data_IF_819932944709
#
_entry.id   IF_819932944709
#
_cell.length_a   1.000
_cell.length_b   1.000
_cell.length_c   1.000
_cell.angle_alpha   90.00
_cell.angle_beta   90.00
_cell.angle_gamma   90.00
#
_symmetry.space_group_name_H-M   'P 1'
#
loop_
_entity.id
_entity.type
_entity.pdbx_description
1 polymer ?
#
# COMPACT_ATOMS: atom_id res chain seq x y z
N UNK A 1 -2.85 -22.90 -18.91
CA UNK A 1 -4.23 -22.47 -18.38
C UNK A 1 -4.61 -21.41 -18.46
N UNK A 2 -4.69 -20.30 -17.39
CA UNK A 2 -4.98 -18.82 -18.02
C UNK A 2 -3.45 -18.39 -18.42
N UNK A 3 -3.85 -17.34 -19.53
CA UNK A 3 -2.38 -17.06 -20.22
C UNK A 3 -2.80 -15.35 -19.61
N UNK A 4 -4.03 -15.04 -19.71
CA UNK A 4 -4.26 -13.43 -19.70
C UNK A 4 -5.24 -13.01 -17.97
N UNK A 5 -4.94 -12.15 -17.64
CA UNK A 5 -5.83 -11.24 -16.63
C UNK A 5 -6.74 -10.18 -17.03
N UNK A 6 -7.61 -9.74 -16.72
CA UNK A 6 -8.42 -8.45 -16.62
C UNK A 6 -8.54 -8.01 -14.88
N UNK A 7 -7.56 -6.74 -15.06
CA UNK A 7 -7.71 -6.52 -14.31
C UNK A 7 -8.69 -4.77 -13.60
N UNK A 8 -9.48 -5.20 -12.72
CA UNK A 8 -10.59 -4.21 -12.41
C UNK A 8 -9.93 -2.90 -11.29
N UNK A 9 -10.38 -1.90 -11.26
CA UNK A 9 -10.03 -1.12 -10.18
C UNK A 9 -11.42 -0.59 -10.05
N UNK A 10 -11.10 0.23 -8.89
CA UNK A 10 -12.62 1.07 -8.07
C UNK A 10 -12.98 2.68 -8.56
N UNK A 11 -11.83 2.80 -7.90
CA UNK A 11 -12.15 4.20 -7.27
C UNK A 11 -11.17 5.52 -8.66
N UNK A 12 -10.25 4.62 -9.13
CA UNK A 12 -9.87 5.37 -10.64
C UNK A 12 -11.20 5.63 -11.53
N UNK A 13 -12.29 4.41 -11.83
CA UNK A 13 -13.47 4.66 -12.05
C UNK A 13 -14.61 6.10 -12.06
N UNK A 14 -13.95 6.71 -11.29
CA UNK A 14 -14.95 8.30 -10.91
C UNK A 14 -13.79 9.45 -11.33
N UNK A 15 -13.11 9.10 -11.11
CA UNK A 15 -12.34 10.70 -11.27
C UNK A 15 -11.94 11.38 -13.24
N UNK A 16 -13.33 11.45 -13.40
CA UNK A 16 -14.03 12.12 -14.61
C UNK A 16 -12.68 12.15 -15.85
N UNK A 17 -12.81 13.29 -15.95
CA UNK A 17 -11.44 13.65 -17.45
C UNK A 17 -10.33 13.41 -17.29
N UNK A 18 -9.66 13.65 -15.55
CA UNK A 18 -8.52 13.32 -15.08
C UNK A 18 -8.14 11.35 -15.02
N UNK A 19 -9.38 10.67 -15.47
CA UNK A 19 -9.00 9.12 -15.10
C UNK A 19 -8.07 8.45 -16.03
N UNK A 20 -7.53 8.83 -16.91
CA UNK A 20 -6.63 8.63 -18.17
C UNK A 20 -5.57 8.45 -16.75
N UNK A 21 -4.87 9.77 -16.06
CA UNK A 21 -3.64 9.54 -15.73
C UNK A 21 -3.58 8.44 -14.70
N UNK A 22 -4.49 7.78 -14.07
CA UNK A 22 -4.12 7.53 -12.73
C UNK A 22 -4.77 6.02 -13.88
N UNK A 23 -5.31 5.71 -14.95
CA UNK A 23 -4.75 4.36 -15.74
C UNK A 23 -3.55 4.17 -16.36
N UNK A 24 -2.92 5.45 -16.66
CA UNK A 24 -1.59 5.30 -16.64
C UNK A 24 -0.48 5.07 -16.06
N UNK A 25 -0.56 5.55 -14.68
CA UNK A 25 -0.12 5.04 -13.50
C UNK A 25 0.10 3.79 -13.14
N UNK A 26 -1.46 3.34 -12.95
CA UNK A 26 -1.53 1.61 -12.92
C UNK A 26 -0.90 0.64 -13.93
N UNK A 27 -0.82 1.22 -15.48
CA UNK A 27 -1.03 0.52 -16.01
C UNK A 27 1.30 0.11 -15.65
N UNK A 28 1.58 1.55 -15.65
CA UNK A 28 3.24 1.71 -15.11
C UNK A 28 3.43 0.65 -14.06
N UNK A 29 3.12 0.92 -13.12
CA UNK A 29 3.13 -0.42 -11.20
C UNK A 29 2.61 -1.71 -12.15
N UNK A 30 2.05 -1.82 -13.07
CA UNK A 30 1.55 -3.64 -13.46
C UNK A 30 2.73 -3.94 -14.02
N UNK A 31 3.29 -3.30 -14.84
CA UNK A 31 4.62 -3.44 -15.45
C UNK A 31 5.98 -3.15 -14.98
N UNK A 32 5.45 -2.41 -13.45
CA UNK A 32 7.29 -2.52 -12.51
C UNK A 32 6.79 -3.71 -12.02
N UNK A 33 5.73 -4.56 -11.45
CA UNK A 33 5.56 -5.23 -10.52
C UNK A 33 5.77 -6.86 -11.48
N UNK A 34 5.40 -6.76 -12.59
CA UNK A 34 5.73 -8.15 -13.33
C UNK A 34 7.47 -8.22 -13.85
N UNK A 35 7.93 -7.15 -13.76
CA UNK A 35 9.68 -7.24 -14.20
C UNK A 35 10.17 -8.08 -13.08
N UNK A 36 9.37 -8.49 -12.21
CA UNK A 36 9.90 -9.36 -11.24
C UNK A 36 9.91 -10.41 -10.85
N UNK A 37 8.91 -11.12 -12.01
CA UNK A 37 8.18 -12.53 -12.33
C UNK A 37 9.06 -12.66 -13.37
N UNK A 38 9.29 -14.78 -13.70
CA UNK A 38 9.44 -14.77 -14.72
C UNK A 38 8.54 -14.74 -15.79
N UNK A 39 8.91 -14.56 -17.10
CA UNK A 39 7.57 -14.53 -18.25
C UNK A 39 7.73 -12.74 -18.61
N UNK A 40 7.23 -12.89 -20.28
CA UNK A 40 7.29 -11.66 -20.77
C UNK A 40 5.33 -11.34 -20.57
N UNK A 41 5.43 -10.20 -20.92
CA UNK A 41 3.91 -9.63 -20.45
C UNK A 41 3.69 -8.21 -20.91
N UNK A 42 2.43 -8.78 -21.89
CA UNK A 42 1.94 -7.24 -22.52
C UNK A 42 1.31 -6.70 -21.51
N UNK A 43 1.11 -5.31 -21.40
CA UNK A 43 -0.06 -4.96 -20.06
C UNK A 43 -0.47 -3.74 -21.03
N UNK A 44 -1.44 -3.46 -21.40
CA UNK A 44 -2.26 -2.86 -22.28
C UNK A 44 -3.52 -2.52 -22.09
N UNK A 45 -4.21 -1.35 -21.92
CA UNK A 45 -5.75 -0.62 -21.64
C UNK A 45 -6.40 -0.72 -22.75
N UNK A 46 -7.35 -1.16 -22.67
CA UNK A 46 -9.14 -0.87 -23.69
C UNK A 46 -10.08 -0.46 -23.04
N UNK A 47 -10.59 0.72 -23.57
CA UNK A 47 -12.50 1.08 -23.51
C UNK A 47 -12.47 0.95 -21.82
N UNK A 48 -11.51 1.09 -20.73
CA UNK A 48 -11.85 1.56 -19.51
C UNK A 48 -11.49 0.13 -19.10
N UNK A 49 -10.87 -0.91 -19.41
CA UNK A 49 -10.19 -1.71 -18.82
C UNK A 49 -8.45 -2.21 -18.71
N UNK A 50 -7.93 -2.81 -17.82
CA UNK A 50 -6.60 -3.18 -18.25
C UNK A 50 -6.05 -4.25 -18.25
N UNK A 51 -5.20 -5.11 -19.35
CA UNK A 51 -5.79 -6.52 -19.37
C UNK A 51 -3.91 -7.09 -19.13
N UNK A 52 -3.59 -8.00 -18.93
CA UNK A 52 -2.40 -8.32 -18.75
C UNK A 52 -2.23 -9.55 -19.25
N UNK A 53 -1.61 -9.59 -20.70
CA UNK A 53 -1.44 -11.17 -20.90
C UNK A 53 0.18 -11.14 -21.30
N UNK A 54 -0.18 -12.69 -20.86
CA UNK A 54 1.18 -13.49 -21.15
C UNK A 54 1.71 -13.93 -22.24
N UNK A 55 2.86 -12.87 -22.71
CA UNK A 55 3.79 -13.61 -24.14
C UNK A 55 4.44 -15.13 -24.17
N UNK A 56 4.95 -15.22 -22.42
CA UNK A 56 5.80 -16.75 -22.57
C UNK A 56 5.15 -17.25 -21.25
N UNK A 57 5.81 -18.69 -20.86
CA UNK A 57 5.61 -19.39 -19.87
C UNK A 57 6.13 -18.29 -18.75
N UNK A 58 5.35 -18.59 -17.34
CA UNK A 58 5.10 -18.31 -16.35
C UNK A 58 4.61 -18.81 -15.18
N UNK A 59 5.01 -18.18 -13.95
CA UNK A 59 4.37 -18.60 -12.48
C UNK A 59 2.75 -17.99 -12.55
N UNK A 60 1.56 -18.90 -12.44
CA UNK A 60 0.75 -18.12 -12.25
C UNK A 60 0.47 -17.77 -10.89
N UNK A 61 1.12 -18.24 -9.73
CA UNK A 61 0.90 -18.11 -8.45
C UNK A 61 1.85 -16.54 -7.83
N UNK A 62 3.03 -16.73 -8.49
CA UNK A 62 3.98 -15.37 -8.55
C UNK A 62 3.58 -14.33 -8.64
N UNK A 63 3.06 -14.34 -10.85
CA UNK A 63 2.09 -12.64 -10.99
C UNK A 63 1.17 -12.69 -10.31
N UNK A 64 0.09 -13.69 -9.71
CA UNK A 64 -0.90 -12.96 -9.12
C UNK A 64 -0.25 -12.28 -7.90
N UNK A 65 0.32 -12.53 -6.99
CA UNK A 65 0.76 -12.51 -5.70
C UNK A 65 1.91 -10.88 -5.74
N UNK A 66 2.28 -10.58 -7.03
CA UNK A 66 2.82 -9.49 -7.39
C UNK A 66 1.68 -8.49 -7.60
N UNK A 67 0.85 -8.76 -8.63
CA UNK A 67 -0.59 -8.15 -9.19
C UNK A 67 -1.23 -7.63 -7.52
N UNK A 68 -1.35 -8.78 -6.68
CA UNK A 68 -2.01 -8.46 -5.50
C UNK A 68 -1.38 -7.53 -4.57
N UNK A 69 -0.43 -6.46 -4.96
CA UNK A 69 0.68 -5.60 -4.27
C UNK A 69 0.30 -4.47 -5.10
N UNK A 70 -0.06 -4.41 -6.27
CA UNK A 70 -0.41 -2.83 -7.23
C UNK A 70 -1.44 -2.17 -6.06
N UNK A 71 -1.26 -0.72 -5.69
CA UNK A 71 -2.56 -0.18 -5.18
C UNK A 71 -3.17 0.20 -6.74
N UNK A 72 -4.53 0.50 -6.85
CA UNK A 72 -5.22 0.56 -7.83
C UNK A 72 -6.05 -0.60 -7.94
N UNK A 73 -5.37 -1.54 -7.99
CA UNK A 73 -5.99 -3.27 -8.34
C UNK A 73 -7.08 -3.51 -6.99
N UNK A 74 -8.51 -3.45 -7.57
CA UNK A 74 -9.49 -4.10 -7.01
C UNK A 74 -9.98 -5.20 -6.84
N UNK A 75 -9.43 -5.97 -8.26
CA UNK A 75 -9.54 -7.29 -8.50
C UNK A 75 -8.82 -7.51 -9.77
N UNK A 76 -8.30 -8.73 -9.53
CA UNK A 76 -7.41 -9.46 -10.61
C UNK A 76 -8.40 -11.02 -11.04
N UNK A 77 -9.06 -10.76 -12.32
CA UNK A 77 -9.65 -12.29 -13.22
C UNK A 77 -9.13 -12.68 -14.06
N UNK A 78 -8.59 -14.02 -13.82
CA UNK A 78 -7.75 -14.52 -14.87
C UNK A 78 -8.92 -14.89 -15.55
N UNK A 79 -8.65 -14.70 -17.08
CA UNK A 79 -9.63 -15.14 -18.03
C UNK A 79 -9.37 -15.95 -19.48
N UNK A 80 -10.17 -16.15 -19.67
CA UNK A 80 -9.96 -16.54 -21.28
C UNK A 80 -10.35 -15.44 -22.34
N UNK A 81 -9.85 -15.38 -23.23
CA UNK A 81 -10.26 -14.27 -24.21
C UNK A 81 -10.35 -15.42 -25.89
N UNK A 82 -11.33 -15.03 -26.35
CA UNK A 82 -11.34 -15.76 -28.17
C UNK A 82 -11.90 -14.68 -28.54
N UNK A 83 -12.07 -14.70 -29.96
CA UNK A 83 -11.85 -14.02 -31.29
C UNK A 83 -13.44 -14.74 -31.43
N UNK A 84 -14.48 -13.66 -31.81
CA UNK A 84 -16.02 -14.22 -32.02
C UNK A 84 -16.54 -14.58 -33.78
N UNK A 85 -16.32 -16.22 -33.48
CA UNK A 85 -16.72 -17.31 -34.30
C UNK A 85 -18.09 -17.44 -34.10
N UNK A 86 -18.76 -17.02 -33.44
CA UNK A 86 -20.11 -17.09 -33.58
C UNK A 86 -21.08 -17.72 -31.90
N UNK A 87 -21.86 -17.50 -31.86
CA UNK A 87 -22.52 -18.12 -30.42
C UNK A 87 -22.31 -19.46 -29.89
N UNK A 88 -22.48 -20.27 -31.23
CA UNK A 88 -22.46 -22.14 -30.49
C UNK A 88 -20.90 -21.82 -30.39
N UNK A 89 -19.85 -21.46 -31.53
CA UNK A 89 -18.36 -21.42 -30.28
C UNK A 89 -18.05 -21.17 -29.51
N UNK A 90 -18.79 -19.91 -28.81
CA UNK A 90 -18.78 -19.13 -27.23
C UNK A 90 -19.34 -20.56 -26.37
N UNK A 91 -20.36 -20.76 -26.70
CA UNK A 91 -20.97 -22.16 -25.81
C UNK A 91 -20.50 -23.52 -25.97
N UNK A 92 -19.18 -23.50 -26.74
CA UNK A 92 -18.55 -24.70 -26.73
C UNK A 92 -17.21 -24.19 -25.69
N UNK A 93 -16.89 -22.70 -25.97
CA UNK A 93 -15.98 -22.64 -25.01
C UNK A 93 -15.60 -22.19 -23.39
N UNK A 94 -17.46 -21.89 -23.01
CA UNK A 94 -17.60 -21.42 -21.76
C UNK A 94 -17.84 -23.08 -21.40
N UNK A 95 -18.69 -24.24 -21.61
CA UNK A 95 -18.44 -25.38 -21.76
C UNK A 95 -16.93 -25.95 -21.08
N UNK A 96 -16.30 -25.68 -21.93
CA UNK A 96 -15.03 -26.37 -21.59
C UNK A 96 -14.17 -25.38 -20.61
N UNK A 97 -14.38 -24.11 -20.43
CA UNK A 97 -14.15 -23.38 -19.19
C UNK A 97 -14.50 -23.93 -17.86
N UNK A 98 -15.71 -24.05 -17.81
CA UNK A 98 -16.57 -24.24 -16.72
C UNK A 98 -16.25 -25.84 -16.79
N UNK A 99 -15.67 -27.07 -17.43
CA UNK A 99 -15.33 -28.26 -16.70
C UNK A 99 -13.70 -28.17 -16.28
N UNK A 100 -12.60 -27.24 -16.52
CA UNK A 100 -11.24 -26.99 -16.48
C UNK A 100 -11.54 -26.23 -14.98
N UNK A 101 -12.33 -25.39 -14.89
CA UNK A 101 -12.35 -24.48 -13.29
C UNK A 101 -13.46 -25.14 -12.51
N UNK A 102 -14.22 -26.31 -12.74
CA UNK A 102 -15.12 -26.60 -11.80
C UNK A 102 -15.07 -27.83 -11.85
N UNK A 103 -14.58 -28.54 -12.18
CA UNK A 103 -13.91 -29.95 -12.64
C UNK A 103 -15.56 -31.20 -11.73
N UNK A 104 -15.76 -30.82 -10.55
CA UNK A 104 -17.23 -31.21 -9.82
C UNK A 104 -18.77 -30.78 -10.59
N UNK A 105 -18.71 -30.01 -11.18
CA UNK A 105 -19.95 -29.30 -12.14
C UNK A 105 -21.28 -29.48 -11.23
N UNK A 106 -21.45 -29.07 -10.19
CA UNK A 106 -22.66 -29.41 -9.21
C UNK A 106 -23.02 -27.88 -8.30
N UNK A 107 -22.47 -27.39 -9.00
CA UNK A 107 -22.74 -25.35 -8.40
C UNK A 107 -23.90 -24.83 -8.71
N UNK A 108 -24.35 -23.78 -7.89
CA UNK A 108 -25.39 -22.90 -8.39
C UNK A 108 -24.56 -22.03 -9.28
N UNK A 109 -25.48 -21.44 -10.53
CA UNK A 109 -24.37 -20.38 -11.35
C UNK A 109 -25.45 -19.21 -11.49
N UNK A 110 -24.69 -18.15 -11.84
CA UNK A 110 -25.67 -16.97 -13.10
C UNK A 110 -24.56 -16.67 -14.23
N UNK A 111 -25.24 -16.66 -15.36
CA UNK A 111 -24.03 -15.96 -16.15
C UNK A 111 -24.95 -14.19 -16.47
N UNK A 112 -23.99 -13.44 -16.34
CA UNK A 112 -23.72 -11.81 -16.20
C UNK A 112 -23.03 -11.58 -18.10
N UNK A 113 -23.62 -11.49 -18.81
CA UNK A 113 -23.18 -11.01 -20.31
C UNK A 113 -23.44 -9.68 -20.14
N UNK A 114 -21.93 -9.09 -20.77
CA UNK A 114 -22.15 -7.35 -21.35
C UNK A 114 -21.65 -7.38 -22.32
N UNK A 115 -22.18 -6.39 -23.32
CA UNK A 115 -21.76 -6.06 -24.52
C UNK A 115 -21.12 -4.81 -24.69
N UNK A 116 -20.10 -4.38 -24.31
CA UNK A 116 -19.56 -2.88 -25.17
C UNK A 116 -19.40 -2.99 -26.65
N UNK A 117 -19.61 -3.77 -27.55
CA UNK A 117 -19.99 -3.96 -28.69
C UNK A 117 -21.27 -4.04 -29.36
N UNK A 118 -22.15 -2.72 -29.56
CA UNK A 118 -23.62 -2.95 -29.43
C UNK A 118 -24.21 -3.54 -31.03
N UNK A 119 -23.20 -3.66 -31.67
CA UNK A 119 -23.89 -4.68 -32.75
C UNK A 119 -23.43 -6.29 -33.15
N UNK A 120 -23.42 -6.68 -31.86
CA UNK A 120 -23.54 -7.95 -31.55
C UNK A 120 -25.16 -8.79 -31.66
N UNK A 121 -24.86 -9.42 -32.60
CA UNK A 121 -26.40 -10.18 -32.85
C UNK A 121 -27.80 -10.66 -31.68
N UNK A 122 -27.18 -10.88 -30.33
CA UNK A 122 -27.87 -11.27 -29.37
C UNK A 122 -27.96 -9.81 -28.15
N UNK A 123 -28.55 -9.56 -27.92
CA UNK A 123 -28.88 -8.84 -26.51
C UNK A 123 -28.36 -9.56 -25.58
N UNK A 124 -27.86 -8.94 -24.27
CA UNK A 124 -27.27 -9.49 -23.07
C UNK A 124 -27.98 -10.43 -22.18
N UNK A 125 -29.50 -10.47 -22.24
CA UNK A 125 -30.75 -11.02 -22.03
C UNK A 125 -30.45 -12.47 -22.85
N UNK A 126 -30.32 -12.10 -24.02
CA UNK A 126 -30.87 -13.98 -24.81
C UNK A 126 -29.50 -14.22 -24.37
N UNK A 127 -28.10 -13.52 -24.38
CA UNK A 127 -27.26 -14.35 -24.03
C UNK A 127 -27.34 -15.13 -22.89
N UNK A 128 -27.73 -14.48 -21.96
CA UNK A 128 -27.70 -15.01 -20.47
C UNK A 128 -28.77 -16.28 -20.22
N UNK A 129 -29.85 -16.37 -21.30
CA UNK A 129 -30.21 -17.26 -20.88
C UNK A 129 -29.93 -18.40 -21.71
N UNK A 130 -29.61 -18.46 -22.85
CA UNK A 130 -29.63 -19.04 -24.26
C UNK A 130 -27.44 -19.82 -23.31
N UNK A 131 -27.21 -19.17 -22.69
CA UNK A 131 -25.71 -19.53 -22.56
C UNK A 131 -26.04 -20.35 -21.10
N UNK A 132 -27.28 -19.81 -20.13
CA UNK A 132 -27.54 -20.54 -18.92
C UNK A 132 -28.46 -22.22 -19.67
N UNK A 133 -29.33 -22.32 -20.29
CA UNK A 133 -29.19 -23.53 -21.28
C UNK A 133 -28.52 -24.33 -21.72
N UNK A 134 -27.29 -23.86 -22.50
CA UNK A 134 -26.56 -24.49 -23.06
C UNK A 134 -25.67 -25.10 -21.86
N UNK A 135 -25.11 -24.50 -20.94
CA UNK A 135 -24.34 -25.11 -19.36
C UNK A 135 -25.20 -26.27 -18.77
N UNK A 136 -26.91 -25.72 -18.68
CA UNK A 136 -28.04 -27.11 -18.01
C UNK A 136 -27.46 -28.32 -19.03
N UNK A 137 -27.48 -28.21 -20.29
CA UNK A 137 -27.98 -29.28 -21.19
C UNK A 137 -26.55 -29.96 -20.89
N UNK A 138 -25.24 -29.50 -20.58
CA UNK A 138 -24.01 -30.10 -20.88
C UNK A 138 -23.56 -31.03 -19.30
N UNK A 139 -24.29 -29.65 -18.34
CA UNK A 139 -23.80 -30.10 -16.70
C UNK A 139 -25.21 -30.33 -15.73
N UNK A 140 -25.86 -31.14 -16.35
CA UNK A 140 -27.52 -31.33 -15.74
C UNK A 140 -27.72 -31.13 -13.86
N UNK A 141 -26.30 -31.61 -13.47
CA UNK A 141 -26.22 -31.42 -12.20
C UNK A 141 -26.13 -29.88 -11.45
N UNK A 142 -25.50 -29.14 -12.45
CA UNK A 142 -25.64 -27.52 -11.98
C UNK A 142 -27.24 -27.06 -12.03
N UNK A 143 -27.01 -25.74 -11.26
CA UNK A 143 -28.36 -25.13 -11.15
C UNK A 143 -28.01 -23.82 -11.28
N UNK A 144 -29.37 -23.07 -11.94
CA UNK A 144 -29.32 -21.61 -12.01
C UNK A 144 -29.62 -20.83 -10.55
N UNK A 145 -28.98 -20.16 -10.18
CA UNK A 145 -29.24 -18.90 -8.93
C UNK A 145 -28.96 -17.96 -9.13
N UNK A 146 -29.85 -16.74 -9.22
CA UNK A 146 -29.67 -15.70 -10.23
C UNK A 146 -29.69 -14.66 -8.63
N UNK A 147 -29.58 -15.25 -7.29
CA UNK A 147 -29.51 -14.11 -6.32
C UNK A 147 -28.12 -14.34 -5.49
N UNK A 148 -28.13 -15.69 -5.10
CA UNK A 148 -26.67 -15.92 -4.66
C UNK A 148 -25.86 -17.29 -4.96
N UNK A 149 -25.28 -16.87 -6.65
CA UNK A 149 -25.08 -18.51 -7.24
C UNK A 149 -23.54 -18.24 -6.63
N UNK A 150 -23.43 -19.81 -6.65
CA UNK A 150 -21.55 -19.59 -6.45
C UNK A 150 -20.74 -19.48 -7.82
N UNK A 151 -21.21 -19.56 -8.51
CA UNK A 151 -20.22 -18.95 -9.60
C UNK A 151 -21.13 -17.87 -10.41
N UNK A 152 -20.53 -16.52 -10.53
CA UNK A 152 -20.55 -15.82 -11.44
C UNK A 152 -20.28 -15.66 -12.61
N UNK A 153 -20.42 -16.54 -13.83
CA UNK A 153 -20.26 -16.64 -14.95
C UNK A 153 -20.21 -15.18 -15.96
N UNK A 154 -19.53 -14.81 -16.23
CA UNK A 154 -18.90 -12.98 -16.41
C UNK A 154 -18.24 -13.21 -17.72
N UNK A 155 -19.17 -13.07 -19.08
CA UNK A 155 -19.20 -12.80 -20.64
C UNK A 155 -18.81 -11.88 -20.88
N UNK A 156 -17.47 -10.64 -21.20
CA UNK A 156 -17.91 -9.63 -21.91
C UNK A 156 -17.22 -9.08 -23.55
N UNK A 157 -18.17 -9.11 -23.90
CA UNK A 157 -18.70 -8.93 -25.45
C UNK A 157 -17.85 -7.36 -26.10
N UNK A 158 -16.83 -7.65 -26.18
CA UNK A 158 -15.91 -6.42 -27.00
C UNK A 158 -15.45 -6.53 -28.24
N UNK A 159 -14.20 -6.27 -28.83
CA UNK A 159 -13.62 -6.85 -29.60
C UNK A 159 -13.14 -8.32 -29.98
N UNK A 160 -12.71 -8.54 -28.93
CA UNK A 160 -12.78 -10.10 -28.59
C UNK A 160 -13.40 -10.55 -27.42
N UNK A 161 -13.77 -11.38 -27.07
CA UNK A 161 -14.80 -12.33 -26.17
C UNK A 161 -14.15 -12.69 -25.01
N UNK A 162 -14.60 -12.02 -23.86
CA UNK A 162 -13.85 -12.47 -22.21
C UNK A 162 -14.53 -12.89 -21.31
N UNK A 163 -13.94 -14.52 -21.22
CA UNK A 163 -15.29 -15.20 -20.09
C UNK A 163 -14.05 -15.63 -19.10
N UNK A 164 -14.67 -15.02 -17.33
CA UNK A 164 -14.26 -15.27 -16.32
C UNK A 164 -15.23 -15.32 -14.87
N UNK A 165 -15.07 -16.38 -14.43
CA UNK A 165 -16.00 -16.42 -12.76
C UNK A 165 -15.30 -16.17 -11.43
N UNK A 166 -13.66 -16.09 -11.40
CA UNK A 166 -12.70 -16.12 -10.60
C UNK A 166 -12.20 -14.33 -10.65
N UNK A 167 -12.44 -14.02 -9.06
CA UNK A 167 -11.85 -12.54 -8.99
C UNK A 167 -11.19 -12.69 -7.76
N UNK A 168 -9.90 -12.63 -7.81
CA UNK A 168 -9.32 -12.01 -6.79
C UNK A 168 -9.03 -11.00 -6.41
N UNK A 169 -8.95 -10.59 -4.70
CA UNK A 169 -8.52 -9.23 -4.44
C UNK A 169 -7.69 -8.96 -4.42
N UNK A 170 -7.33 -7.32 -4.91
CA UNK A 170 -6.56 -6.60 -5.11
C UNK A 170 -6.21 -5.87 -3.56
N UNK A 171 -5.13 -4.86 -3.40
CA UNK A 171 -5.47 -3.96 -2.39
C UNK A 171 -6.15 -2.97 -2.48
N UNK A 172 -6.81 -2.77 -3.50
CA UNK A 172 -7.30 -1.70 -3.94
C UNK A 172 -6.33 -0.02 -3.87
N UNK A 173 -7.47 0.74 -3.64
CA UNK A 173 -6.72 2.48 -3.57
C UNK A 173 -6.05 3.36 -4.55
N UNK A 174 -5.50 3.75 -4.77
CA UNK A 174 -4.68 4.35 -5.73
C UNK A 174 -3.65 4.20 -6.10
N UNK A 175 -3.27 4.74 -7.46
CA UNK A 175 -1.82 4.28 -7.83
C UNK A 175 -0.50 5.15 -7.63
N UNK A 176 0.50 4.92 -6.57
CA UNK A 176 1.49 5.33 -5.92
C UNK A 176 1.89 6.48 -7.04
N UNK A 177 2.33 8.12 -6.33
CA UNK A 177 2.81 8.50 -7.38
C UNK A 177 1.75 9.75 -8.05
N UNK A 178 0.26 8.88 -7.53
CA UNK A 178 -0.92 9.83 -8.00
C UNK A 178 -0.94 11.47 -6.76
N UNK A 179 -0.26 10.95 -5.55
CA UNK A 179 -1.20 11.57 -4.67
C UNK A 179 0.13 12.60 -3.85
N UNK A 180 0.84 12.95 -5.39
CA UNK A 180 2.10 13.27 -4.41
C UNK A 180 3.39 12.51 -3.48
N UNK A 181 4.10 13.55 -2.74
CA UNK A 181 5.16 12.13 -1.88
C UNK A 181 5.31 13.01 -0.41
N UNK A 182 5.26 11.96 0.33
CA UNK A 182 5.08 12.01 1.61
C UNK A 182 6.73 11.51 2.51
N UNK A 183 6.93 12.14 3.62
CA UNK A 183 8.46 11.80 4.34
C UNK A 183 8.03 11.04 5.77
N UNK A 184 8.09 9.89 5.80
CA UNK A 184 7.64 8.92 6.45
C UNK A 184 8.76 8.94 7.82
N UNK A 185 8.19 9.21 9.02
CA UNK A 185 9.15 8.78 10.24
C UNK A 185 9.01 7.66 10.75
N UNK A 186 9.73 6.58 9.86
CA UNK A 186 9.66 5.07 9.82
C UNK A 186 10.72 4.25 11.26
N UNK A 187 10.27 4.30 12.13
CA UNK A 187 10.86 3.13 13.40
C UNK A 187 10.92 1.50 13.12
N UNK A 188 11.72 0.92 14.16
CA UNK A 188 11.23 -0.13 14.45
C UNK A 188 10.13 -1.10 14.70
N UNK A 189 9.30 -0.16 15.17
CA UNK A 189 8.02 -0.66 15.49
C UNK A 189 6.89 -1.04 15.08
N UNK A 190 6.06 -1.60 15.23
CA UNK A 190 4.91 -2.31 14.59
C UNK A 190 4.16 -1.11 13.50
N UNK A 191 3.81 -0.05 14.16
CA UNK A 191 3.28 1.29 13.71
C UNK A 191 3.59 2.04 12.32
N UNK A 192 4.81 2.44 12.58
CA UNK A 192 5.24 3.71 11.29
C UNK A 192 5.10 2.92 9.56
N UNK A 193 5.36 1.83 9.70
CA UNK A 193 5.17 0.84 8.42
C UNK A 193 3.79 1.11 8.01
N UNK A 194 2.92 0.05 9.24
CA UNK A 194 1.29 0.37 8.90
C UNK A 194 1.20 1.69 8.36
N UNK A 195 1.17 3.07 8.79
CA UNK A 195 1.40 4.27 8.30
C UNK A 195 1.85 4.51 7.24
N UNK A 196 2.91 4.17 7.07
CA UNK A 196 3.52 4.38 5.79
C UNK A 196 3.13 3.84 4.65
N UNK A 197 2.45 2.35 4.54
CA UNK A 197 1.01 1.49 3.73
C UNK A 197 0.26 2.09 3.29
N UNK A 198 -0.53 2.29 4.91
CA UNK A 198 -2.08 3.54 5.02
C UNK A 198 -1.79 4.54 3.44
N UNK A 199 -1.14 5.36 3.66
CA UNK A 199 -0.83 6.79 2.85
C UNK A 199 -0.47 6.46 1.57
N UNK A 200 0.55 5.40 1.04
CA UNK A 200 1.01 5.00 0.29
C UNK A 200 -0.67 4.26 -0.44
N UNK A 201 -1.18 3.65 -0.02
CA UNK A 201 -2.58 2.62 -1.16
C UNK A 201 -3.46 4.50 -1.20
N UNK A 202 -2.91 5.41 -0.60
CA UNK A 202 -3.73 6.95 -1.11
C UNK A 202 -3.33 7.59 -2.19
N UNK A 203 -2.65 6.67 -2.56
CA UNK A 203 -1.41 7.30 -4.26
C UNK A 203 0.12 8.11 -4.09
N UNK A 204 0.48 8.41 -2.78
CA UNK A 204 1.26 8.83 -2.00
C UNK A 204 2.84 8.23 -2.36
N UNK A 205 3.44 8.96 -2.80
CA UNK A 205 5.09 8.27 -2.76
C UNK A 205 5.96 7.84 -1.62
N UNK A 206 6.02 7.47 -1.36
CA UNK A 206 6.87 7.94 0.41
C UNK A 206 8.61 7.58 -0.03
N UNK A 207 9.37 8.53 0.85
CA UNK A 207 10.33 8.66 1.48
C UNK A 207 10.11 8.08 2.81
N UNK A 208 11.27 7.92 3.66
CA UNK A 208 11.09 7.81 4.95
C UNK A 208 12.77 8.25 5.37
N UNK A 209 12.39 8.53 6.87
CA UNK A 209 13.69 9.27 7.44
C UNK A 209 13.67 8.18 8.85
N UNK A 210 14.92 7.67 9.11
CA UNK A 210 15.01 6.93 10.62
C UNK A 210 16.02 7.78 11.48
N UNK A 211 15.98 7.64 12.83
CA UNK A 211 16.86 7.95 13.71
C UNK A 211 17.32 7.28 14.53
N UNK A 212 19.13 7.32 14.19
CA UNK A 212 19.76 6.26 14.73
C UNK A 212 20.69 7.14 15.75
N UNK A 213 21.03 5.90 16.86
CA UNK A 213 21.51 6.40 17.68
C UNK A 213 22.74 6.54 18.42
N UNK A 214 23.74 5.82 17.43
CA UNK A 214 25.07 4.94 17.67
C UNK A 214 26.06 5.46 19.46
N UNK A 215 26.44 4.64 20.01
CA UNK A 215 26.39 3.89 20.16
C UNK A 215 25.11 2.99 20.95
N UNK A 216 24.19 3.64 21.25
CA UNK A 216 23.22 3.03 21.89
C UNK A 216 21.95 2.61 21.14
N UNK A 217 21.70 2.68 20.08
CA UNK A 217 21.43 1.85 19.09
C UNK A 217 22.26 0.98 18.51
N UNK A 218 21.96 -0.25 18.14
CA UNK A 218 22.82 -1.36 17.50
C UNK A 218 22.75 -0.84 16.09
N UNK A 219 23.36 -1.57 15.33
CA UNK A 219 23.71 -1.74 13.57
C UNK A 219 22.70 -2.82 13.73
N UNK A 220 21.76 -4.04 14.10
CA UNK A 220 20.58 -4.48 13.97
C UNK A 220 19.34 -3.95 13.97
N UNK A 221 19.15 -3.01 15.11
CA UNK A 221 17.84 -2.09 15.29
C UNK A 221 17.88 -1.34 13.79
N UNK A 222 19.04 -0.77 12.96
CA UNK A 222 18.79 0.20 11.92
C UNK A 222 18.92 -1.15 10.56
N UNK A 223 19.43 -2.30 10.58
CA UNK A 223 19.03 -3.27 9.84
C UNK A 223 17.82 -3.66 9.61
N UNK A 224 16.77 -3.77 11.04
CA UNK A 224 15.47 -3.90 11.04
C UNK A 224 14.90 -2.98 10.83
N UNK A 225 15.05 -1.72 10.63
CA UNK A 225 14.09 -0.71 9.85
C UNK A 225 14.44 -0.60 8.25
N UNK A 226 15.33 -0.98 7.72
CA UNK A 226 15.99 -1.32 6.53
C UNK A 226 15.10 -2.25 6.15
N UNK A 227 15.08 -3.43 6.73
CA UNK A 227 14.22 -4.75 6.43
C UNK A 227 12.87 -4.09 6.32
N UNK A 228 12.09 -3.60 7.29
CA UNK A 228 10.71 -2.87 6.93
C UNK A 228 10.65 -1.59 6.16
N UNK A 229 11.97 -1.02 5.57
CA UNK A 229 11.32 -0.30 4.37
C UNK A 229 11.47 -1.14 3.10
N UNK A 230 12.05 -2.15 2.89
CA UNK A 230 12.33 -3.39 2.00
C UNK A 230 10.46 -4.01 1.53
N UNK A 231 10.19 -4.25 3.23
CA UNK A 231 9.17 -4.87 3.10
C UNK A 231 7.78 -3.57 3.03
N UNK A 232 7.56 -2.58 2.82
CA UNK A 232 6.77 -2.02 2.88
C UNK A 232 6.77 -1.35 0.79
N UNK A 233 8.48 -1.46 0.52
CA UNK A 233 8.84 -1.18 -0.75
C UNK A 233 8.07 -2.18 -1.78
N UNK A 234 7.49 -3.32 -0.98
CA UNK A 234 7.21 -4.72 -2.11
C UNK A 234 5.49 -4.25 -2.78
N UNK A 235 5.09 -2.81 -2.42
CA UNK A 235 3.38 -2.12 -2.42
C UNK A 235 3.78 -0.38 -2.80
N UNK A 236 5.06 -0.23 -2.46
CA UNK A 236 5.56 1.35 -2.87
C UNK A 236 6.25 1.48 -4.12
N UNK A 237 6.93 1.07 -4.07
CA UNK A 237 8.32 0.88 -5.43
C UNK A 237 9.02 1.09 -3.85
N UNK A 238 10.44 1.73 -4.82
CA UNK A 238 11.34 2.23 -3.87
C UNK A 238 11.27 3.25 -2.96
N UNK A 239 11.81 2.82 -1.84
CA UNK A 239 11.76 3.67 -0.54
C UNK A 239 13.60 4.57 -0.41
N UNK A 240 13.65 6.05 -0.54
CA UNK A 240 14.54 6.53 -0.18
C UNK A 240 14.62 6.80 1.43
N UNK A 241 15.38 6.11 2.23
CA UNK A 241 15.48 6.41 3.47
C UNK A 241 16.35 6.85 3.75
N UNK A 242 16.42 7.93 4.60
CA UNK A 242 17.20 8.68 5.20
C UNK A 242 17.54 8.55 6.76
N UNK A 243 19.26 8.01 7.05
CA UNK A 243 19.11 7.19 8.23
C UNK A 243 20.27 8.71 9.14
N UNK A 244 19.71 9.19 9.71
CA UNK A 244 20.28 10.49 10.71
C UNK A 244 20.86 10.18 11.67
N UNK A 245 22.20 10.26 12.18
CA UNK A 245 22.98 10.36 13.58
C UNK A 245 22.36 11.40 14.01
N UNK A 246 21.44 10.66 15.23
CA UNK A 246 20.81 11.73 16.26
C UNK A 246 21.04 11.75 17.51
N UNK A 247 22.61 10.97 18.03
CA UNK A 247 22.83 10.75 19.23
C UNK A 247 23.28 11.89 20.36
N UNK A 248 23.88 12.83 19.32
CA UNK A 248 24.35 14.43 19.71
C UNK A 248 23.60 15.01 19.86
N UNK A 249 22.63 15.35 19.64
CA UNK A 249 21.38 16.04 19.53
C UNK A 249 20.31 15.32 20.72
N UNK A 250 20.81 14.00 20.75
CA UNK A 250 19.79 13.45 22.26
C UNK A 250 20.64 13.68 23.24
N UNK A 251 21.72 13.10 23.36
CA UNK A 251 22.48 13.79 24.75
C UNK A 251 22.99 15.31 24.97
N UNK A 252 22.50 15.90 24.25
CA UNK A 252 22.03 17.81 24.60
C UNK A 252 21.39 18.04 25.05
N UNK A 253 20.40 17.46 24.50
CA UNK A 253 18.89 17.58 25.15
C UNK A 253 18.83 17.10 26.54
N UNK A 254 19.40 15.61 26.68
CA UNK A 254 19.27 15.22 28.33
C UNK A 254 20.01 15.65 28.74
N UNK A 255 20.98 16.50 28.67
CA UNK A 255 22.13 17.60 29.82
C UNK A 255 21.50 18.82 30.07
N UNK A 256 20.76 19.37 28.94
CA UNK A 256 19.73 20.66 28.91
C UNK A 256 18.60 20.85 29.49
N UNK A 257 17.68 19.93 29.18
CA UNK A 257 16.13 20.10 29.06
C UNK A 257 15.95 18.83 30.30
N UNK A 258 15.14 19.50 30.93
CA UNK A 258 14.04 18.35 31.82
C UNK A 258 13.71 17.21 31.68
N UNK A 259 14.24 16.21 32.65
CA UNK A 259 14.01 14.92 32.31
C UNK A 259 12.37 14.22 31.74
N UNK A 260 11.63 14.72 32.55
CA UNK A 260 9.99 14.59 32.29
C UNK A 260 9.65 14.66 30.58
N UNK A 261 10.12 15.87 30.05
CA UNK A 261 10.40 16.63 28.71
C UNK A 261 10.60 16.38 27.57
N UNK A 262 11.51 15.38 27.49
CA UNK A 262 13.07 14.77 26.91
C UNK A 262 12.40 14.34 25.86
N UNK A 263 10.95 13.19 25.50
CA UNK A 263 10.81 12.52 25.16
C UNK A 263 9.89 13.68 23.91
N UNK A 264 8.96 14.47 24.41
CA UNK A 264 8.67 15.45 23.67
C UNK A 264 9.61 16.54 23.01
N UNK A 265 10.50 17.09 23.34
CA UNK A 265 11.46 17.80 22.71
C UNK A 265 12.14 17.14 22.06
N UNK A 266 12.53 15.54 22.01
CA UNK A 266 13.17 15.21 20.85
C UNK A 266 12.41 14.81 19.90
N UNK A 267 11.07 14.78 20.11
CA UNK A 267 10.20 14.33 18.93
C UNK A 267 10.00 15.96 18.17
N UNK A 268 10.35 17.04 18.68
CA UNK A 268 10.31 18.04 18.20
C UNK A 268 11.19 18.10 17.29
N UNK A 269 12.53 17.77 17.46
CA UNK A 269 13.96 18.24 17.15
C UNK A 269 13.56 16.94 15.98
N UNK A 270 13.21 15.47 15.73
CA UNK A 270 12.95 15.04 15.13
C UNK A 270 12.16 15.42 13.56
N UNK A 271 10.86 16.28 14.37
CA UNK A 271 9.84 16.48 13.54
C UNK A 271 10.45 17.81 12.50
N UNK A 272 11.41 18.60 13.18
CA UNK A 272 11.71 19.61 12.44
C UNK A 272 12.92 18.97 11.18
N UNK A 273 13.77 17.96 11.74
CA UNK A 273 14.74 17.61 10.49
C UNK A 273 14.12 16.79 9.69
N UNK A 274 13.01 16.30 9.75
CA UNK A 274 12.00 15.53 9.00
C UNK A 274 11.88 16.16 8.11
N UNK A 275 10.58 17.14 8.59
CA UNK A 275 10.32 18.27 7.76
C UNK A 275 11.07 19.28 6.59
N UNK A 276 12.53 19.74 7.11
CA UNK A 276 14.13 19.89 6.34
C UNK A 276 14.27 19.09 5.29
N UNK A 277 14.51 17.61 5.34
CA UNK A 277 14.43 16.94 4.38
C UNK A 277 13.40 16.76 3.64
N UNK A 278 12.13 16.69 4.15
CA UNK A 278 11.19 16.43 3.08
C UNK A 278 10.93 17.76 2.02
N UNK A 279 11.24 18.85 2.52
CA UNK A 279 11.10 20.00 1.82
C UNK A 279 12.43 19.61 0.60
N UNK A 280 13.62 19.58 1.15
CA UNK A 280 14.98 19.23 0.21
C UNK A 280 14.64 17.86 -1.04
N UNK A 281 13.40 17.10 -0.27
CA UNK A 281 13.14 16.17 -1.51
C UNK A 281 11.77 16.17 -1.99
N UNK A 282 10.97 17.40 -2.06
CA UNK A 282 10.00 18.09 -2.48
C UNK A 282 8.86 17.32 -1.90
N UNK A 283 8.72 16.52 -0.71
CA UNK A 283 7.45 15.94 0.50
C UNK A 283 6.48 17.59 0.36
N UNK A 284 5.25 16.84 0.11
CA UNK A 284 4.11 17.66 0.98
C UNK A 284 3.38 17.59 1.92
N UNK A 285 4.27 16.48 3.52
CA UNK A 285 3.70 16.28 4.42
C UNK A 285 4.85 15.75 5.20
N UNK A 286 4.44 15.25 6.31
CA UNK A 286 5.04 14.09 7.25
C UNK A 286 4.01 13.44 7.38
N UNK A 287 4.54 11.82 7.58
CA UNK A 287 3.58 10.88 8.04
C UNK A 287 4.01 10.42 9.43
N UNK A 288 3.31 9.98 10.35
CA UNK A 288 3.45 9.60 11.43
C UNK A 288 2.70 7.87 11.80
N UNK A 289 3.23 7.18 12.50
CA UNK A 289 2.54 5.95 12.91
C UNK A 289 1.63 6.08 14.45
N UNK A 290 1.61 7.17 14.83
CA UNK A 290 0.94 7.96 16.20
C UNK A 290 -0.51 7.29 15.82
N UNK A 291 -0.77 7.01 17.70
CA UNK A 291 -2.43 6.84 17.74
C UNK A 291 -2.94 7.35 19.08
N UNK A 292 -3.65 8.17 19.46
CA UNK A 292 -4.00 8.86 20.82
C UNK A 292 -4.25 7.78 21.61
N UNK A 293 -3.40 8.21 22.66
CA UNK A 293 -3.19 7.40 24.26
C UNK A 293 -2.86 6.09 23.87
N UNK A 294 -2.40 5.70 22.92
CA UNK A 294 -1.10 4.44 23.07
C UNK A 294 0.04 4.66 23.98
N UNK A 295 0.80 5.94 24.08
CA UNK A 295 1.85 5.84 25.12
C UNK A 295 1.73 7.24 25.41
N UNK A 296 2.26 7.74 26.28
CA UNK A 296 2.68 9.18 27.48
C UNK A 296 2.77 10.21 26.46
N UNK A 297 3.47 9.86 24.64
CA UNK A 297 4.16 10.92 24.32
C UNK A 297 2.74 10.86 23.38
N UNK A 298 1.76 10.49 23.73
CA UNK A 298 0.82 10.20 22.09
C UNK A 298 -0.92 10.88 22.70
N UNK A 299 -0.60 11.94 24.03
CA UNK A 299 -1.90 12.40 24.37
C UNK A 299 -2.02 13.30 23.34
N UNK A 300 -3.34 14.08 23.12
CA UNK A 300 -3.82 15.28 22.10
C UNK A 300 -2.86 16.38 22.92
N UNK A 301 -2.68 16.63 23.81
CA UNK A 301 -1.40 17.78 24.59
C UNK A 301 0.18 17.51 23.69
N UNK A 302 0.60 16.60 23.76
CA UNK A 302 1.57 16.07 23.27
C UNK A 302 1.47 16.03 21.66
N UNK A 303 0.57 16.13 21.26
CA UNK A 303 0.57 15.64 19.57
C UNK A 303 0.29 17.62 19.08
N UNK A 304 -0.15 18.02 19.98
CA UNK A 304 0.02 19.69 19.60
C UNK A 304 1.18 20.11 19.55
N UNK A 305 1.96 19.87 20.91
CA UNK A 305 3.72 20.50 21.28
C UNK A 305 4.61 19.98 20.07
N UNK A 306 4.22 18.02 19.30
CA UNK A 306 5.09 18.13 18.48
C UNK A 306 4.70 18.12 17.00
N UNK A 307 3.22 18.86 16.88
CA UNK A 307 3.07 19.11 15.36
C UNK A 307 3.04 20.80 15.16
N UNK A 308 3.25 21.87 16.49
CA UNK A 308 3.55 22.80 16.46
C UNK A 308 5.09 23.31 16.05
N UNK A 309 5.80 22.62 15.37
CA UNK A 309 7.55 22.66 15.07
C UNK A 309 7.11 22.58 13.68
N UNK A 310 6.43 21.94 13.10
CA UNK A 310 5.93 21.81 11.81
C UNK A 310 4.94 22.54 10.92
N UNK A 311 5.66 23.58 9.38
CA UNK A 311 5.00 23.96 8.73
C UNK A 311 3.69 23.30 7.48
N UNK A 312 4.53 22.28 7.50
CA UNK A 312 3.88 20.77 6.81
C UNK A 312 2.73 20.30 7.09
N UNK A 313 1.65 19.48 6.25
CA UNK A 313 0.71 18.86 7.49
C UNK A 313 1.70 17.42 7.96
N UNK A 314 0.89 17.12 9.07
CA UNK A 314 0.84 15.73 9.66
C UNK A 314 0.31 14.93 9.50
N UNK A 315 0.01 13.99 8.33
CA UNK A 315 -0.67 12.63 8.33
C UNK A 315 -0.22 11.34 9.11
N UNK A 316 -1.32 11.50 10.29
CA UNK A 316 -1.66 10.29 11.32
C UNK A 316 -2.67 9.39 10.80
N UNK A 317 -2.50 8.41 9.96
CA UNK A 317 -3.40 7.46 9.71
C UNK A 317 -3.95 6.19 10.65
N UNK A 318 -3.76 6.15 11.40
CA UNK A 318 -3.35 5.25 12.52
C UNK A 318 -4.02 6.18 13.84
N UNK A 319 -4.36 7.18 13.79
CA UNK A 319 -4.93 8.11 15.01
C UNK A 319 -5.90 7.72 15.98
N UNK A 320 -7.13 6.55 15.19
CA UNK A 320 -7.92 6.28 16.28
C UNK A 320 -8.17 4.68 15.59
N UNK A 321 -6.79 4.39 15.35
CA UNK A 321 -6.54 3.08 15.43
C UNK A 321 -6.44 2.12 17.22
N UNK A 322 -6.67 1.16 17.36
CA UNK A 322 -5.99 0.37 18.31
C UNK A 322 -5.56 -0.70 18.42
N UNK A 323 -4.58 -0.85 19.23
CA UNK A 323 -3.34 -1.69 18.89
C UNK A 323 -3.48 -3.00 18.04
N UNK A 324 -4.83 -3.50 18.12
CA UNK A 324 -4.81 -5.01 17.68
C UNK A 324 -5.15 -4.37 15.63
N UNK A 325 -6.17 -3.31 15.70
CA UNK A 325 -6.33 -3.39 14.16
C UNK A 325 -5.10 -2.76 13.27
N UNK A 326 -3.62 -2.08 14.29
CA UNK A 326 -2.43 -1.74 13.80
C UNK A 326 -1.99 -3.00 13.59
N UNK A 327 -2.25 -4.41 14.54
CA UNK A 327 -1.03 -5.71 14.45
C UNK A 327 -1.69 -5.94 13.39
N UNK A 328 -3.58 -6.31 13.32
CA UNK A 328 -3.93 -7.38 11.72
C UNK A 328 -3.31 -6.60 10.58
N UNK A 329 -3.64 -5.23 10.21
CA UNK A 329 -2.72 -4.70 9.19
C UNK A 329 -1.19 -5.05 8.68
N UNK A 330 -0.55 -4.90 9.96
CA UNK A 330 0.96 -5.17 10.31
C UNK A 330 1.27 -6.64 10.08
N UNK A 331 0.34 -7.61 10.62
CA UNK A 331 0.51 -8.88 9.77
C UNK A 331 0.03 -9.07 8.28
N UNK A 332 -1.16 -8.70 7.73
CA UNK A 332 -1.38 -8.44 6.91
C UNK A 332 -0.52 -8.34 5.23
N UNK A 333 0.40 -7.24 5.86
CA UNK A 333 1.84 -6.60 4.87
C UNK A 333 2.74 -7.36 5.17
N UNK A 334 3.00 -8.10 6.33
CA UNK A 334 4.18 -8.91 6.64
C UNK A 334 5.24 -8.69 7.18
N UNK A 335 5.20 -7.10 7.96
CA UNK A 335 5.55 -6.49 8.91
C UNK A 335 5.92 -6.75 10.04
N UNK A 336 5.02 -7.93 10.75
CA UNK A 336 4.51 -7.78 12.06
C UNK A 336 5.64 -8.48 12.57
N UNK A 337 6.70 -9.71 11.96
CA UNK A 337 7.81 -10.89 12.37
C UNK A 337 8.65 -9.83 12.98
N UNK A 338 9.24 -8.64 11.81
CA UNK A 338 10.42 -8.16 11.83
C UNK A 338 10.06 -7.03 12.29
N UNK A 339 8.76 -6.55 12.61
CA UNK A 339 8.51 -4.68 14.09
C UNK A 339 8.86 -5.75 15.30
N UNK A 340 8.40 -7.09 15.59
CA UNK A 340 8.52 -7.33 17.27
C UNK A 340 10.12 -7.97 17.49
N UNK A 341 10.98 -8.40 16.84
CA UNK A 341 12.47 -8.16 16.92
C UNK A 341 12.77 -7.48 18.00
N UNK A 342 13.83 -7.61 19.40
CA UNK A 342 14.16 -7.23 19.94
C UNK A 342 15.23 -6.47 19.93
N UNK A 343 15.05 -5.11 19.27
CA UNK A 343 15.97 -3.93 18.64
C UNK A 343 15.36 -2.83 19.11
N UNK A 344 15.73 -1.74 20.22
CA UNK A 344 15.49 -1.00 20.59
C UNK A 344 16.09 0.28 19.60
N UNK A 345 14.49 1.18 19.45
CA UNK A 345 14.58 2.76 19.11
C UNK A 345 15.35 3.38 19.82
N UNK A 346 15.91 4.97 19.24
CA UNK A 346 16.10 5.83 19.93
C UNK A 346 15.46 6.10 20.78
N UNK A 347 14.54 6.38 20.53
CA UNK A 347 13.31 6.66 21.38
C UNK A 347 13.17 6.09 22.95
N UNK A 348 13.28 5.45 22.72
CA UNK A 348 13.35 4.67 24.12
C UNK A 348 14.28 4.70 24.81
N UNK A 349 15.72 5.27 24.96
CA UNK A 349 16.84 4.94 25.67
C UNK A 349 16.84 6.00 26.58
N UNK A 350 16.11 6.72 26.47
CA UNK A 350 16.14 8.28 27.86
C UNK A 350 14.86 8.69 27.77
N UNK A 351 14.03 7.44 28.09
CA UNK A 351 12.51 7.64 28.62
C UNK A 351 12.66 7.89 30.24
N UNK A 352 11.97 9.29 30.44
CA UNK A 352 11.67 9.24 31.74
C UNK A 352 10.73 8.28 32.57
N UNK A 353 11.14 8.08 33.99
CA UNK A 353 10.28 7.57 34.74
C UNK A 353 8.64 7.72 34.89
N UNK A 354 8.60 9.38 34.68
CA UNK A 354 7.31 10.32 35.16
C UNK A 354 7.55 11.14 33.71
N UNK A 355 7.01 10.35 32.23
CA UNK A 355 7.18 11.46 31.24
C UNK A 355 5.86 12.39 31.57
N UNK A 356 6.02 13.78 31.08
CA UNK A 356 4.71 14.42 30.86
C UNK A 356 3.85 13.96 30.02
N UNK A 357 2.07 13.92 30.41
CA UNK A 357 1.45 13.27 29.79
C UNK A 357 0.61 14.90 28.89
N UNK A 358 0.38 15.79 29.84
CA UNK A 358 0.03 17.07 29.22
C UNK A 358 1.01 18.42 29.04
N UNK A 359 1.92 18.15 28.27
CA UNK A 359 2.95 19.40 27.96
C UNK A 359 2.86 21.21 27.85
N UNK A 360 2.68 21.71 28.63
CA UNK A 360 2.53 23.11 27.87
C UNK A 360 3.86 23.74 26.95
N UNK A 361 2.60 23.58 25.87
CA UNK A 361 3.82 24.52 24.83
C UNK A 361 5.14 25.71 25.01
N UNK A 362 4.41 26.68 25.94
CA UNK A 362 5.03 27.71 26.08
C UNK A 362 6.32 27.24 27.03
N UNK A 363 5.89 26.35 27.90
CA UNK A 363 6.94 25.93 28.77
C UNK A 363 8.00 24.99 28.35
N UNK A 364 7.25 24.01 26.90
CA UNK A 364 8.23 23.15 25.77
C UNK A 364 8.94 24.58 25.17
N UNK A 365 8.79 25.76 24.73
CA UNK A 365 9.50 26.42 24.24
C UNK A 365 10.74 27.10 24.87
N UNK A 366 10.08 27.43 25.89
CA UNK A 366 11.39 27.84 27.37
C UNK A 366 12.47 27.15 27.44
N UNK A 367 11.94 26.16 27.61
CA UNK A 367 12.80 24.68 28.17
C UNK A 367 14.03 24.65 26.93
N UNK A 368 13.27 24.76 25.67
CA UNK A 368 14.39 24.45 24.18
C UNK A 368 14.97 25.26 24.26
N UNK A 369 14.68 26.89 24.71
CA UNK A 369 15.87 28.06 24.92
C UNK A 369 17.20 27.47 25.25
N UNK A 370 17.12 26.86 26.05
CA UNK A 370 18.36 25.99 27.09
C UNK A 370 19.10 25.27 25.90
N UNK A 371 18.91 25.19 24.56
CA UNK A 371 19.32 24.67 23.88
C UNK A 371 20.18 25.26 22.69
N UNK A 372 19.37 26.38 22.72
CA UNK A 372 20.36 27.76 21.09
C UNK A 372 21.82 27.67 21.35
N UNK A 373 22.36 27.59 22.43
CA UNK A 373 24.16 27.65 21.97
C UNK A 373 24.71 26.62 21.17
N UNK A 374 24.09 25.55 20.62
CA UNK A 374 24.77 24.64 19.77
C UNK A 374 24.27 23.64 19.26
N UNK A 375 22.38 24.17 19.25
CA UNK A 375 21.79 22.80 19.14
C UNK A 375 21.59 22.91 17.37
N UNK A 376 21.52 24.00 16.82
CA UNK A 376 22.17 24.65 15.73
C UNK A 376 22.64 23.64 14.54
N UNK A 377 24.10 23.63 15.08
CA UNK A 377 25.28 23.03 14.24
C UNK A 377 24.87 21.78 14.45
N UNK A 378 24.31 21.15 15.57
CA UNK A 378 24.87 19.60 15.93
C UNK A 378 23.24 19.06 15.02
N UNK A 379 22.49 20.22 14.40
CA UNK A 379 21.52 19.41 13.48
C UNK A 379 21.89 19.95 11.93
N UNK A 380 22.42 20.75 11.92
CA UNK A 380 22.97 20.46 10.44
C UNK A 380 24.03 19.88 10.02
N UNK A 381 24.86 19.85 11.25
CA UNK A 381 26.11 18.48 11.56
C UNK A 381 24.93 17.18 10.90
N UNK A 382 24.16 16.57 11.70
CA UNK A 382 23.58 15.62 11.65
C UNK A 382 22.42 15.27 10.08
N UNK A 383 22.05 16.59 9.40
CA UNK A 383 21.80 16.41 7.89
C UNK A 383 23.28 16.41 7.07
N UNK A 384 24.29 16.78 7.50
CA UNK A 384 25.35 16.91 6.24
C UNK A 384 26.02 16.01 6.37
N UNK A 385 25.44 14.98 7.63
CA UNK A 385 25.94 13.58 7.45
C UNK A 385 25.37 12.75 7.46
N UNK A 386 24.17 13.28 6.97
CA UNK A 386 22.96 11.81 6.89
C UNK A 386 23.20 10.74 5.77
N UNK A 387 23.13 9.52 6.06
CA UNK A 387 23.16 8.58 5.26
C UNK A 387 22.02 8.04 3.97
N UNK A 388 22.06 8.01 2.89
CA UNK A 388 20.73 7.69 2.32
C UNK A 388 20.44 5.97 1.59
N UNK A 389 19.95 5.51 2.09
CA UNK A 389 19.62 3.62 1.77
C UNK A 389 18.82 3.75 0.90
N UNK A 390 18.89 2.79 -0.34
CA UNK A 390 17.63 3.01 -1.77
C UNK A 390 17.06 1.67 -1.12
N UNK A 391 15.90 1.46 -0.51
CA UNK A 391 15.28 0.22 0.36
C UNK A 391 14.53 -0.62 -0.65
N UNK A 392 14.64 -1.31 -1.31
CA UNK A 392 14.07 -2.20 -2.55
C UNK A 392 13.45 -3.13 -2.54
N UNK A 393 12.28 -4.28 -2.70
CA UNK A 393 11.88 -5.30 -2.32
C UNK A 393 12.36 -6.37 -3.48
#
# INVERSE_FOLDING_TARGET
MFTSFLIKYAEIGIKGKNRYLFEDALVRQIKYALKKCEGEFLVHKTQGRIFVDAESEFDYDEVVAHLQRVFGISGICPVVHVQDEGFEKLCETVIDYIAKVYPDCNQTFKVAARRARKNYPKDSMTINMDMGEAILKAYPNMKVDIHHPDIMLNIEIREEIYIYSVILPGPGGMPVGTGGKGMLLLSGGIDSPVAGYMIAKRGVKIDAVYFHAPPYTSERAKQKVVDLAKIVARYTGPIYLHVINFTDIQLYIYEKCPHEELTIIMRRYMMRIAEQIGKETECLGLITGESIGQVASQTMNSLIATNEVCELPVYRPLIGFDKQEIVEVSEKIGTYETSILPYEDCCTIFVAKHPVTKPNVKVIRRHEHNLDEKIDELVKTALETKELIIAEA
#
